data_IF_012328157868
#
_entry.id   IF_012328157868
#
_cell.length_a   1.000
_cell.length_b   1.000
_cell.length_c   1.000
_cell.angle_alpha   90.00
_cell.angle_beta   90.00
_cell.angle_gamma   90.00
#
_symmetry.space_group_name_H-M   'P 1'
#
loop_
_entity.id
_entity.type
_entity.pdbx_description
1 polymer ?
#
# COMPACT_ATOMS: atom_id res chain seq x y z
N UNK A 1 -61.10 61.88 -2.81
CA UNK A 1 -61.63 61.60 -3.43
C UNK A 1 -60.08 60.35 -3.84
N UNK A 2 -60.29 59.04 -3.64
CA UNK A 2 -59.09 58.17 -3.49
C UNK A 2 -58.43 57.94 -4.94
N UNK A 3 -57.42 57.25 -4.79
CA UNK A 3 -56.65 56.52 -6.00
C UNK A 3 -55.65 56.39 -5.40
N UNK A 4 -55.40 55.21 -4.49
CA UNK A 4 -54.71 53.77 -4.87
C UNK A 4 -53.32 53.50 -5.68
N UNK A 5 -52.62 53.32 -5.31
CA UNK A 5 -51.24 53.10 -5.58
C UNK A 5 -50.79 51.76 -6.07
N UNK A 6 -50.34 51.92 -7.38
CA UNK A 6 -49.61 50.75 -8.22
C UNK A 6 -48.50 50.81 -8.34
N UNK A 7 -47.38 50.06 -7.85
CA UNK A 7 -46.07 49.62 -8.63
C UNK A 7 -46.46 48.62 -9.70
N UNK A 8 -45.24 48.62 -10.29
CA UNK A 8 -45.15 47.78 -11.76
C UNK A 8 -44.27 46.60 -11.33
N UNK A 9 -45.03 45.45 -11.18
CA UNK A 9 -44.43 43.76 -11.56
C UNK A 9 -42.93 43.76 -11.77
N UNK A 10 -42.44 43.11 -11.14
CA UNK A 10 -41.18 42.66 -11.74
C UNK A 10 -41.40 40.92 -12.04
N UNK A 11 -41.19 40.88 -13.32
CA UNK A 11 -41.28 39.73 -14.17
C UNK A 11 -39.99 38.55 -13.09
N UNK A 12 -40.55 37.84 -12.72
CA UNK A 12 -40.11 36.29 -12.64
C UNK A 12 -39.71 35.36 -13.41
N UNK A 13 -38.43 35.40 -14.35
CA UNK A 13 -38.10 34.11 -15.00
C UNK A 13 -37.95 33.10 -14.36
N UNK A 14 -38.48 32.50 -13.80
CA UNK A 14 -38.35 30.81 -13.38
C UNK A 14 -37.59 30.26 -14.96
N UNK A 15 -36.11 29.91 -14.58
CA UNK A 15 -35.19 28.73 -15.28
C UNK A 15 -35.92 27.68 -14.64
N UNK A 16 -36.75 26.84 -15.05
CA UNK A 16 -36.73 25.16 -15.20
C UNK A 16 -35.34 24.76 -15.38
N UNK A 17 -34.68 24.75 -14.69
CA UNK A 17 -33.78 23.44 -14.85
C UNK A 17 -34.39 22.41 -15.09
N UNK A 18 -34.49 21.80 -16.09
CA UNK A 18 -34.56 20.15 -16.61
C UNK A 18 -33.02 19.60 -15.82
N UNK A 19 -33.69 19.06 -14.87
CA UNK A 19 -33.12 17.79 -14.36
C UNK A 19 -33.09 16.61 -15.31
N UNK A 20 -31.48 16.62 -15.90
CA UNK A 20 -31.50 15.57 -16.74
C UNK A 20 -30.51 14.59 -15.94
N UNK A 21 -31.23 13.43 -15.76
CA UNK A 21 -30.48 12.22 -14.82
C UNK A 21 -29.16 12.35 -15.88
N UNK A 22 -28.04 12.36 -14.97
CA UNK A 22 -26.42 12.10 -16.01
C UNK A 22 -25.65 12.44 -14.99
N UNK A 23 -24.83 11.87 -14.05
CA UNK A 23 -23.75 11.92 -12.95
C UNK A 23 -23.68 10.55 -11.86
N UNK A 24 -23.08 9.46 -12.79
CA UNK A 24 -22.91 8.96 -11.50
C UNK A 24 -21.64 9.61 -11.35
N UNK A 25 -21.27 10.21 -10.64
CA UNK A 25 -19.65 10.35 -9.86
C UNK A 25 -19.68 8.91 -9.17
N UNK A 26 -18.92 8.26 -9.78
CA UNK A 26 -17.89 7.66 -9.79
C UNK A 26 -16.94 7.87 -8.78
N UNK A 27 -16.76 8.33 -7.66
CA UNK A 27 -16.42 8.70 -6.32
C UNK A 27 -15.13 7.60 -7.10
N UNK A 28 -13.84 8.50 -7.51
CA UNK A 28 -12.63 7.38 -7.62
C UNK A 28 -12.79 6.99 -6.47
N UNK A 29 -12.10 5.33 -5.88
CA UNK A 29 -11.26 5.30 -4.89
C UNK A 29 -10.55 5.85 -4.82
N UNK A 30 -10.06 6.71 -3.69
CA UNK A 30 -9.18 7.42 -2.84
C UNK A 30 -7.96 5.99 -2.60
N UNK A 31 -7.29 5.31 -3.10
CA UNK A 31 -6.22 5.01 -2.16
C UNK A 31 -5.44 6.32 -1.77
N UNK A 32 -5.04 6.54 -0.61
CA UNK A 32 -3.87 7.42 -0.31
C UNK A 32 -2.93 6.58 -0.07
N UNK A 33 -1.16 6.76 -0.42
CA UNK A 33 -0.22 6.85 -0.01
C UNK A 33 0.50 7.81 0.20
N UNK A 34 1.89 7.59 0.88
CA UNK A 34 2.64 8.24 1.46
C UNK A 34 4.04 7.36 1.43
N UNK A 35 5.63 8.40 1.01
CA UNK A 35 6.97 7.58 1.40
C UNK A 35 7.34 8.64 3.12
N UNK A 36 7.68 7.80 3.40
CA UNK A 36 8.81 7.80 4.97
C UNK A 36 9.85 7.40 4.89
N UNK A 37 10.77 7.91 4.32
CA UNK A 37 12.23 7.89 4.32
C UNK A 37 12.88 8.63 4.83
N UNK A 38 13.78 7.69 5.81
CA UNK A 38 15.13 7.76 6.65
C UNK A 38 16.07 7.32 5.89
N UNK A 39 17.20 8.04 6.06
CA UNK A 39 18.66 7.79 5.63
C UNK A 39 19.98 8.25 7.08
N UNK A 40 21.14 8.50 6.22
CA UNK A 40 22.52 8.36 7.58
C UNK A 40 21.51 9.76 9.16
N UNK A 41 21.37 10.66 8.51
CA UNK A 41 20.72 11.74 9.01
C UNK A 41 19.87 11.43 10.01
N UNK A 42 18.65 10.51 9.76
CA UNK A 42 17.40 9.91 10.38
C UNK A 42 17.76 8.97 11.52
N UNK A 43 18.90 8.37 11.20
CA UNK A 43 19.33 6.98 12.03
C UNK A 43 19.92 7.25 13.52
N UNK A 44 20.78 8.29 13.79
CA UNK A 44 20.63 8.49 15.25
C UNK A 44 19.61 9.26 16.15
N UNK A 45 18.54 9.12 15.45
CA UNK A 45 17.47 9.41 16.04
C UNK A 45 16.79 8.55 16.51
N UNK A 46 16.88 7.19 16.56
CA UNK A 46 16.30 5.82 16.66
C UNK A 46 17.38 5.55 17.69
N UNK A 47 16.63 4.07 18.41
CA UNK A 47 17.33 3.34 19.26
C UNK A 47 18.78 2.82 18.30
N UNK A 48 19.73 2.79 18.38
CA UNK A 48 20.95 1.78 18.39
C UNK A 48 21.83 1.12 19.42
N UNK A 49 21.12 -0.63 19.29
CA UNK A 49 21.43 -1.10 20.52
C UNK A 49 22.93 -1.33 20.86
N UNK A 50 23.45 -1.61 21.40
CA UNK A 50 25.11 -2.03 21.32
C UNK A 50 25.69 -2.76 20.62
N UNK A 51 26.76 -2.70 19.69
CA UNK A 51 27.43 -2.89 18.79
C UNK A 51 27.31 -2.31 17.60
N UNK A 52 26.13 -1.57 17.18
CA UNK A 52 25.78 -1.10 15.80
C UNK A 52 26.08 0.71 15.87
N UNK A 53 26.79 1.24 14.90
CA UNK A 53 27.34 2.84 14.77
C UNK A 53 26.71 3.77 13.50
N UNK A 54 26.51 4.41 13.89
CA UNK A 54 26.55 4.84 11.92
C UNK A 54 27.53 5.56 11.38
N UNK A 55 28.35 5.32 10.01
CA UNK A 55 29.56 5.33 9.89
C UNK A 55 29.06 6.00 8.38
N UNK A 56 29.93 7.28 8.20
CA UNK A 56 29.34 7.51 6.43
C UNK A 56 27.83 7.64 5.83
N UNK A 57 27.28 8.10 6.59
CA UNK A 57 25.54 7.94 6.51
C UNK A 57 24.75 6.91 6.68
N UNK A 58 25.68 5.69 6.88
CA UNK A 58 25.35 3.97 6.75
C UNK A 58 24.83 3.68 8.39
N UNK A 59 23.77 2.80 8.78
CA UNK A 59 24.20 1.88 9.75
C UNK A 59 24.49 0.54 9.58
N UNK A 60 25.88 0.41 10.19
CA UNK A 60 26.62 -0.85 10.22
C UNK A 60 26.84 -1.50 11.82
N UNK A 61 27.45 -2.63 11.96
CA UNK A 61 27.91 -2.85 12.90
C UNK A 61 29.19 -2.66 13.17
N UNK A 62 29.19 -2.54 14.42
CA UNK A 62 30.80 -1.63 15.30
C UNK A 62 31.61 -3.01 14.73
N UNK A 63 32.84 -2.82 14.88
CA UNK A 63 34.35 -3.60 14.54
C UNK A 63 34.02 -4.81 15.94
N UNK A 64 33.68 -6.13 15.70
CA UNK A 64 34.02 -6.99 16.37
C UNK A 64 32.34 -7.65 16.32
N UNK A 65 31.55 -6.88 16.35
CA UNK A 65 30.44 -7.03 16.70
C UNK A 65 29.83 -7.97 15.44
N UNK A 66 28.91 -9.37 15.94
CA UNK A 66 28.11 -10.23 15.04
C UNK A 66 26.98 -9.99 14.80
N UNK A 67 26.40 -9.27 15.87
CA UNK A 67 24.56 -9.19 15.84
C UNK A 67 24.70 -8.13 16.32
N UNK A 68 23.23 -7.14 15.95
CA UNK A 68 23.06 -6.13 16.61
C UNK A 68 21.88 -5.55 16.24
N UNK A 69 20.78 -4.57 16.82
CA UNK A 69 19.31 -4.46 15.96
C UNK A 69 19.20 -2.57 16.51
N UNK A 70 18.81 -2.26 15.18
CA UNK A 70 18.32 -0.97 15.39
C UNK A 70 16.80 -1.01 15.33
N UNK A 71 16.49 0.32 15.77
CA UNK A 71 15.00 0.10 16.34
C UNK A 71 15.06 1.53 15.71
N UNK A 72 13.69 2.29 15.00
CA UNK A 72 13.72 3.23 14.04
C UNK A 72 12.84 4.38 14.88
N UNK A 73 12.97 5.68 15.21
CA UNK A 73 11.78 6.69 16.01
C UNK A 73 10.35 6.14 15.57
N UNK A 74 9.61 6.69 16.39
CA UNK A 74 7.88 6.32 16.35
C UNK A 74 7.54 7.34 14.69
N UNK A 75 7.67 6.45 13.59
CA UNK A 75 7.12 7.37 12.71
C UNK A 75 5.23 7.77 12.44
N UNK A 76 4.88 8.89 12.60
CA UNK A 76 3.54 9.12 12.64
C UNK A 76 2.96 9.55 11.48
N UNK A 77 1.59 9.19 11.09
CA UNK A 77 1.26 9.57 9.73
C UNK A 77 -0.29 10.15 10.30
N UNK A 78 -0.29 11.25 9.15
CA UNK A 78 -1.82 12.41 9.25
C UNK A 78 -2.70 11.60 9.23
N UNK A 79 -2.69 10.34 7.85
CA UNK A 79 -3.92 9.52 7.79
C UNK A 79 -3.66 8.26 8.64
N UNK A 80 -4.88 7.28 8.88
CA UNK A 80 -4.50 6.11 9.38
C UNK A 80 -4.35 5.37 8.14
N UNK A 81 -3.29 3.97 8.32
CA UNK A 81 -3.05 2.92 6.68
C UNK A 81 -3.67 1.85 7.17
N UNK A 82 -3.64 0.94 6.42
CA UNK A 82 -3.90 -0.39 6.14
C UNK A 82 -3.27 -1.68 5.50
N UNK A 83 -1.81 -1.09 5.28
CA UNK A 83 -0.61 -1.37 4.07
C UNK A 83 0.20 -1.01 4.14
N UNK A 84 1.78 -1.43 4.87
CA UNK A 84 2.87 -1.14 4.65
C UNK A 84 3.67 -1.16 3.50
N UNK A 85 4.34 -0.61 2.42
CA UNK A 85 5.12 -1.11 1.84
C UNK A 85 6.70 -0.78 1.34
N UNK A 86 7.28 -1.71 2.61
CA UNK A 86 8.79 -1.42 2.97
C UNK A 86 9.83 -1.78 1.82
N UNK A 87 10.59 -0.86 1.36
CA UNK A 87 11.87 -0.65 0.82
C UNK A 87 13.27 -0.54 1.28
N UNK A 88 14.36 -1.14 1.01
CA UNK A 88 15.69 -0.22 1.69
C UNK A 88 16.61 -0.40 0.83
N UNK A 89 17.54 0.52 0.71
CA UNK A 89 18.86 0.40 0.43
C UNK A 89 20.08 -0.38 0.91
N UNK A 90 20.23 -1.61 1.03
CA UNK A 90 21.85 -2.07 1.92
C UNK A 90 22.55 -2.70 1.23
N UNK A 91 23.95 -2.51 1.49
CA UNK A 91 25.18 -3.34 0.98
C UNK A 91 24.95 -4.27 1.84
N UNK A 92 24.70 -5.80 1.07
CA UNK A 92 25.05 -7.13 2.30
C UNK A 92 26.33 -8.10 1.62
N UNK A 93 27.31 -7.96 2.27
CA UNK A 93 28.32 -8.69 1.99
C UNK A 93 28.02 -10.38 1.98
N UNK A 94 28.62 -10.97 1.10
CA UNK A 94 28.23 -12.45 1.46
C UNK A 94 28.41 -13.04 2.87
N UNK A 95 27.30 -14.04 2.97
CA UNK A 95 26.55 -14.60 3.98
C UNK A 95 26.56 -13.60 5.11
N UNK A 96 26.63 -12.53 5.01
CA UNK A 96 25.84 -11.27 5.61
C UNK A 96 24.27 -11.14 5.78
N UNK A 97 23.57 -10.91 6.85
CA UNK A 97 22.01 -10.54 6.55
C UNK A 97 21.60 -9.78 7.67
N UNK A 98 20.41 -9.26 6.45
CA UNK A 98 19.56 -8.10 7.36
C UNK A 98 18.24 -7.99 7.56
N UNK A 99 17.51 -8.39 8.76
CA UNK A 99 16.36 -8.92 9.04
C UNK A 99 15.28 -7.36 9.07
N UNK A 100 14.43 -7.02 8.48
CA UNK A 100 13.51 -6.50 8.55
C UNK A 100 12.20 -6.31 9.43
N UNK A 101 11.97 -5.93 10.79
CA UNK A 101 10.86 -6.04 10.90
C UNK A 101 9.98 -4.65 10.95
N UNK A 102 8.85 -4.88 11.18
CA UNK A 102 8.00 -3.71 11.55
C UNK A 102 6.94 -3.86 12.49
N UNK A 103 6.22 -2.33 12.98
CA UNK A 103 4.50 -3.24 14.25
C UNK A 103 4.42 -1.51 14.08
N UNK A 104 3.28 -1.61 14.33
CA UNK A 104 2.70 -0.63 14.31
C UNK A 104 1.49 -0.71 15.82
N UNK A 105 1.09 1.12 15.73
CA UNK A 105 0.03 1.50 17.19
C UNK A 105 -0.96 2.34 16.18
N UNK A 106 -2.70 2.13 17.05
CA UNK A 106 -3.22 3.36 16.36
C UNK A 106 -3.12 4.48 16.78
N UNK A 107 -2.43 4.43 18.30
CA UNK A 107 -2.36 5.59 19.50
C UNK A 107 -0.79 6.10 19.53
N UNK A 108 -0.08 5.40 19.45
CA UNK A 108 1.50 5.17 19.53
C UNK A 108 1.90 4.95 21.34
N UNK A 109 1.19 4.29 21.77
CA UNK A 109 1.40 3.75 23.48
C UNK A 109 1.52 2.42 23.36
N UNK A 110 0.29 1.46 23.08
CA UNK A 110 -0.04 -0.06 22.88
C UNK A 110 0.55 -0.36 21.61
N UNK A 111 1.52 -1.33 21.44
CA UNK A 111 1.89 -1.65 20.31
C UNK A 111 1.98 -3.05 20.01
N UNK A 112 1.30 -3.25 18.93
CA UNK A 112 1.74 -4.88 18.71
C UNK A 112 2.62 -5.51 18.14
N UNK A 113 2.34 -6.75 18.07
CA UNK A 113 3.93 -7.73 17.94
C UNK A 113 5.19 -7.05 16.86
N UNK A 114 5.89 -7.52 16.76
CA UNK A 114 6.98 -7.15 15.56
C UNK A 114 6.80 -8.26 14.59
N UNK A 115 6.09 -7.92 13.27
CA UNK A 115 6.30 -8.53 11.99
C UNK A 115 7.23 -8.61 11.40
N UNK A 116 7.85 -9.64 11.11
CA UNK A 116 9.00 -9.77 10.30
C UNK A 116 8.71 -9.45 8.34
N UNK A 117 9.52 -9.22 7.82
CA UNK A 117 9.22 -8.74 6.49
C UNK A 117 10.20 -9.34 5.82
N UNK A 118 9.31 -10.30 4.78
CA UNK A 118 10.67 -11.30 4.06
C UNK A 118 11.11 -10.01 2.79
N UNK A 119 12.14 -10.27 2.22
CA UNK A 119 12.55 -9.62 1.27
C UNK A 119 12.04 -10.81 0.20
N UNK A 120 11.30 -9.55 -0.87
CA UNK A 120 10.32 -10.53 -2.42
C UNK A 120 11.06 -10.23 -3.61
N UNK A 121 11.34 -9.33 -3.86
CA UNK A 121 11.61 -9.06 -5.39
C UNK A 121 13.24 -8.45 -5.10
N UNK A 122 14.14 -8.70 -6.74
CA UNK A 122 15.12 -7.69 -6.92
C UNK A 122 15.50 -6.62 -6.54
N UNK A 123 16.26 -5.74 -7.15
CA UNK A 123 16.49 -4.28 -6.46
C UNK A 123 15.22 -3.74 -7.56
N UNK A 124 15.01 -2.53 -7.16
CA UNK A 124 13.86 -1.76 -7.91
C UNK A 124 14.83 -1.06 -9.26
N UNK A 125 13.91 -0.74 -10.16
CA UNK A 125 14.93 -0.81 -11.92
C UNK A 125 15.28 0.54 -11.58
N UNK A 126 16.18 0.99 -12.13
CA UNK A 126 16.73 2.38 -12.53
C UNK A 126 15.81 3.34 -13.04
N UNK A 127 15.32 2.85 -13.91
CA UNK A 127 13.73 3.73 -14.70
C UNK A 127 12.26 3.11 -14.07
N UNK A 128 11.52 3.70 -13.71
CA UNK A 128 9.97 3.49 -13.91
C UNK A 128 9.49 2.97 -15.12
N UNK A 129 8.29 2.55 -15.28
CA UNK A 129 7.55 1.46 -16.24
C UNK A 129 7.85 2.88 -17.40
N UNK A 130 7.43 4.03 -17.11
CA UNK A 130 7.40 5.07 -18.39
C UNK A 130 8.77 5.75 -18.91
N UNK A 131 9.83 5.22 -17.97
CA UNK A 131 11.02 5.65 -18.62
C UNK A 131 11.35 6.73 -17.79
N UNK A 132 11.39 6.96 -16.68
CA UNK A 132 11.80 8.18 -15.73
C UNK A 132 12.19 7.54 -14.74
N UNK A 133 13.45 8.51 -14.64
CA UNK A 133 14.35 7.95 -13.29
C UNK A 133 13.76 7.37 -11.89
N UNK A 134 13.93 6.58 -11.64
CA UNK A 134 13.68 5.62 -10.14
C UNK A 134 14.45 6.50 -9.38
N UNK A 135 13.61 7.21 -8.15
CA UNK A 135 14.38 7.88 -6.76
C UNK A 135 14.63 6.64 -6.21
N UNK A 136 13.94 5.21 -6.14
CA UNK A 136 14.08 4.23 -5.33
C UNK A 136 15.06 3.19 -6.05
N UNK A 137 15.92 3.25 -7.04
CA UNK A 137 16.74 2.63 -7.72
C UNK A 137 17.67 2.12 -6.92
N UNK A 138 17.52 0.69 -7.11
CA UNK A 138 18.89 -0.25 -6.41
C UNK A 138 18.17 -0.94 -4.67
N UNK A 139 17.03 -0.28 -4.39
CA UNK A 139 16.28 -0.89 -2.92
C UNK A 139 15.72 -1.83 -3.12
N UNK A 140 15.90 -3.19 -2.22
CA UNK A 140 15.30 -3.98 -2.33
C UNK A 140 13.83 -3.78 -1.81
N UNK A 141 13.22 -4.83 -2.47
CA UNK A 141 11.71 -4.54 -1.80
C UNK A 141 11.48 -5.51 -1.07
N UNK A 142 11.11 -5.47 0.07
CA UNK A 142 9.83 -6.12 1.09
C UNK A 142 8.78 -6.64 0.82
N UNK A 143 7.70 -7.69 1.20
CA UNK A 143 6.93 -7.83 1.11
C UNK A 143 5.56 -6.81 1.90
N UNK A 144 4.66 -6.89 1.22
CA UNK A 144 3.43 -5.74 1.96
C UNK A 144 3.17 -6.20 3.11
N UNK A 145 3.02 -5.40 3.85
CA UNK A 145 2.35 -6.18 5.04
C UNK A 145 1.29 -5.21 5.30
N UNK A 146 0.14 -5.99 5.54
CA UNK A 146 -1.76 -5.51 6.01
C UNK A 146 -1.43 -5.45 7.28
N UNK A 147 -2.04 -4.44 7.93
CA UNK A 147 -1.98 -3.79 9.23
C UNK A 147 -3.36 -3.82 10.06
N UNK A 148 -3.72 -3.77 10.95
CA UNK A 148 -5.36 -2.76 10.88
C UNK A 148 -5.43 -1.13 10.33
N UNK A 149 -6.84 -1.09 10.21
CA UNK A 149 -7.19 -0.09 9.71
C UNK A 149 -7.23 1.27 10.16
N UNK A 150 -7.31 1.24 11.15
CA UNK A 150 -6.70 2.59 12.24
C UNK A 150 -5.60 2.89 12.55
N UNK A 151 -4.10 1.86 11.94
CA UNK A 151 -3.47 1.90 12.62
C UNK A 151 -2.42 3.41 12.19
N UNK A 152 -1.91 4.53 12.62
CA UNK A 152 -1.21 5.49 12.82
C UNK A 152 0.08 5.87 12.91
N UNK A 153 0.72 4.91 13.62
CA UNK A 153 1.67 5.01 14.16
C UNK A 153 2.47 3.79 13.68
N UNK A 154 3.92 3.67 13.55
CA UNK A 154 5.01 2.38 12.86
C UNK A 154 6.29 2.59 13.24
N UNK A 155 6.93 1.88 13.75
CA UNK A 155 8.37 1.56 13.84
C UNK A 155 9.01 0.26 12.72
N UNK A 156 10.01 0.48 12.53
CA UNK A 156 11.07 -1.07 11.87
C UNK A 156 12.23 -0.84 12.81
N UNK A 157 12.34 -1.86 12.98
CA UNK A 157 13.45 -2.52 13.66
C UNK A 157 14.70 -3.54 12.25
N UNK A 158 16.04 -3.44 12.18
CA UNK A 158 16.58 -4.05 11.34
C UNK A 158 17.39 -4.80 12.52
N UNK A 159 17.71 -6.10 12.04
CA UNK A 159 18.64 -7.04 12.91
C UNK A 159 20.00 -6.97 12.16
N UNK A 160 20.89 -6.83 12.26
CA UNK A 160 22.11 -6.94 11.52
C UNK A 160 22.80 -7.91 11.81
N UNK A 161 23.38 -9.11 10.86
CA UNK A 161 24.19 -9.62 11.10
C UNK A 161 25.53 -9.77 10.05
N UNK A 162 26.71 -10.29 10.77
CA UNK A 162 27.74 -10.07 10.16
C UNK A 162 28.37 -11.34 9.86
N UNK A 163 28.75 -11.31 8.45
CA UNK A 163 29.10 -12.55 7.43
C UNK A 163 30.89 -12.67 7.80
N UNK A 164 31.41 -13.85 7.03
CA UNK A 164 32.55 -13.42 7.06
C UNK A 164 33.55 -12.83 6.38
N UNK A 165 32.54 -11.98 5.00
CA UNK A 165 33.13 -10.66 4.56
C UNK A 165 32.99 -9.20 5.00
N UNK A 166 32.23 -9.15 6.24
CA UNK A 166 32.14 -8.01 6.61
C UNK A 166 30.64 -7.71 7.45
N UNK A 167 30.04 -6.69 8.00
CA UNK A 167 28.83 -5.69 8.11
C UNK A 167 28.00 -5.98 7.12
N UNK A 168 26.78 -5.94 7.58
CA UNK A 168 25.84 -5.53 6.45
C UNK A 168 25.88 -3.44 6.45
N UNK A 169 25.67 -3.00 5.84
CA UNK A 169 25.60 -1.58 5.45
C UNK A 169 24.44 -1.25 4.97
N UNK A 170 23.25 -0.21 6.07
CA UNK A 170 21.78 -0.10 5.66
C UNK A 170 22.14 1.69 5.45
N UNK A 171 21.47 1.51 3.95
CA UNK A 171 21.61 3.43 3.50
C UNK A 171 21.04 4.33 3.37
N UNK A 172 19.69 3.67 3.48
CA UNK A 172 17.96 3.81 3.27
C UNK A 172 17.00 2.82 3.89
N UNK A 173 16.11 3.57 4.09
CA UNK A 173 14.47 3.29 4.77
C UNK A 173 13.45 3.70 4.48
N UNK A 174 12.77 3.00 3.62
CA UNK A 174 11.32 3.85 2.96
C UNK A 174 10.51 2.85 3.73
N UNK A 175 9.26 3.52 3.65
CA UNK A 175 8.09 2.96 4.33
C UNK A 175 6.77 3.53 3.50
N UNK A 176 6.39 3.27 2.42
CA UNK A 176 4.98 3.47 2.19
C UNK A 176 3.69 3.14 2.63
N UNK A 177 2.96 4.01 3.40
CA UNK A 177 2.00 3.94 4.34
C UNK A 177 0.87 4.03 3.56
N UNK A 178 0.11 2.91 3.44
CA UNK A 178 -1.10 2.98 2.37
C UNK A 178 -2.44 3.03 3.21
N UNK A 179 -3.46 3.62 2.64
CA UNK A 179 -4.63 3.43 3.26
C UNK A 179 -5.73 3.58 1.92
N UNK A 180 -6.29 2.23 1.58
CA UNK A 180 -6.84 1.57 0.40
C UNK A 180 -8.22 1.38 1.14
N UNK A 181 -8.73 1.56 2.22
CA UNK A 181 -10.09 1.15 2.66
C UNK A 181 -11.22 2.27 2.30
N UNK A 182 -11.24 2.98 1.47
CA UNK A 182 -12.07 3.95 0.56
C UNK A 182 -12.11 3.34 -0.69
N UNK A 183 -13.32 2.60 -1.38
CA UNK A 183 -13.41 2.13 -2.85
C UNK A 183 -14.92 2.17 -2.88
N UNK A 184 -15.62 1.63 -4.35
CA UNK A 184 -16.94 0.98 -3.91
C UNK A 184 -16.94 -0.33 -3.32
N UNK A 185 -17.94 -0.39 -2.78
CA UNK A 185 -18.91 -1.50 -2.05
C UNK A 185 -18.42 -2.84 -2.91
N UNK A 186 -18.23 -3.41 -2.91
CA UNK A 186 -18.63 -5.52 -3.41
C UNK A 186 -19.20 -5.96 -2.51
N UNK A 187 -19.94 -5.60 -1.79
CA UNK A 187 -21.15 -6.38 -0.91
C UNK A 187 -22.44 -6.26 -1.64
N UNK A 188 -23.04 -7.10 -2.03
CA UNK A 188 -24.41 -7.25 -3.13
C UNK A 188 -25.37 -6.11 -2.28
N UNK A 189 -25.49 -4.92 -2.67
CA UNK A 189 -27.37 -4.10 -2.49
C UNK A 189 -28.10 -5.10 -2.65
N UNK A 190 -28.32 -6.12 -1.16
CA UNK A 190 -29.27 -6.85 -1.36
C UNK A 190 -29.15 -7.84 -2.08
N UNK A 191 -28.95 -9.16 -1.76
CA UNK A 191 -29.06 -10.57 -2.72
C UNK A 191 -30.85 -10.71 -2.87
N UNK A 192 -31.37 -9.75 -3.88
CA UNK A 192 -32.67 -10.72 -4.66
C UNK A 192 -31.77 -11.61 -4.80
N UNK A 193 -31.84 -13.14 -5.16
CA UNK A 193 -31.36 -14.37 -5.35
C UNK A 193 -31.68 -14.43 -7.58
N UNK A 194 -30.65 -13.82 -8.07
CA UNK A 194 -31.13 -14.52 -9.52
C UNK A 194 -31.42 -15.07 -9.55
N UNK A 195 -32.77 -15.13 -10.29
CA UNK A 195 -33.94 -15.78 -10.66
C UNK A 195 -33.63 -16.58 -12.23
N UNK A 196 -32.45 -16.95 -11.92
CA UNK A 196 -31.64 -17.41 -13.70
C UNK A 196 -30.66 -18.48 -13.71
N UNK A 197 -31.34 -19.47 -12.51
CA UNK A 197 -30.22 -20.79 -12.30
C UNK A 197 -31.10 -21.99 -11.72
N UNK A 198 -31.69 -22.12 -12.04
CA UNK A 198 -32.48 -23.43 -11.59
C UNK A 198 -33.06 -24.33 -13.58
N UNK A 199 -31.74 -24.93 -13.64
CA UNK A 199 -32.15 -26.04 -14.10
C UNK A 199 -30.90 -26.95 -13.74
N UNK A 200 -30.75 -28.35 -13.08
CA UNK A 200 -29.71 -28.73 -12.63
C UNK A 200 -29.54 -30.13 -13.71
N UNK A 201 -28.02 -30.52 -12.99
CA UNK A 201 -27.58 -31.66 -13.36
C UNK A 201 -26.78 -32.29 -14.11
N UNK A 202 -25.59 -31.33 -14.54
CA UNK A 202 -24.39 -31.97 -14.45
C UNK A 202 -23.39 -31.17 -13.65
N UNK A 203 -22.89 -32.06 -13.34
CA UNK A 203 -21.83 -31.42 -12.04
C UNK A 203 -20.62 -30.50 -12.55
N UNK A 204 -20.95 -29.53 -12.94
CA UNK A 204 -19.98 -28.22 -13.40
C UNK A 204 -19.88 -27.25 -12.35
N UNK A 205 -18.02 -26.98 -12.01
CA UNK A 205 -18.12 -26.40 -11.37
C UNK A 205 -18.55 -24.62 -11.86
N UNK A 206 -19.80 -24.27 -11.52
CA UNK A 206 -19.64 -22.74 -12.02
C UNK A 206 -18.40 -22.16 -12.19
N UNK A 207 -18.63 -21.11 -13.12
CA UNK A 207 -17.28 -20.14 -13.83
C UNK A 207 -17.47 -19.56 -12.74
N UNK A 208 -15.78 -18.88 -12.16
CA UNK A 208 -16.14 -18.07 -10.98
C UNK A 208 -16.24 -17.20 -11.37
N UNK A 209 -17.05 -15.94 -10.50
CA UNK A 209 -17.19 -14.43 -10.44
C UNK A 209 -15.89 -13.73 -10.50
N UNK A 210 -15.74 -12.90 -11.49
CA UNK A 210 -14.32 -12.18 -12.16
C UNK A 210 -14.94 -10.53 -11.58
N UNK A 211 -14.37 -10.07 -10.82
CA UNK A 211 -14.44 -8.95 -10.65
C UNK A 211 -13.81 -8.06 -11.21
N UNK A 212 -13.96 -6.77 -12.55
CA UNK A 212 -13.86 -6.13 -12.80
C UNK A 212 -13.05 -4.82 -12.03
N UNK A 213 -11.83 -4.40 -12.64
CA UNK A 213 -10.95 -3.12 -12.50
C UNK A 213 -11.64 -2.43 -11.49
N UNK A 214 -12.95 -1.59 -12.21
CA UNK A 214 -13.89 -0.55 -11.99
C UNK A 214 -14.33 -1.16 -11.09
N UNK A 215 -14.87 -2.34 -10.70
CA UNK A 215 -15.40 -2.82 -9.43
C UNK A 215 -14.95 -2.56 -7.87
N UNK A 216 -13.40 -3.21 -7.89
CA UNK A 216 -12.47 -3.44 -6.75
C UNK A 216 -12.02 -1.98 -6.49
N UNK A 217 -12.34 -0.70 -7.94
CA UNK A 217 -12.07 0.66 -7.48
C UNK A 217 -9.96 0.41 -8.32
N UNK A 218 -10.08 -0.01 -9.30
CA UNK A 218 -8.62 0.37 -9.39
C UNK A 218 -8.76 1.67 -10.26
N UNK A 219 -6.92 1.66 -9.89
CA UNK A 219 -6.25 3.44 -10.05
C UNK A 219 -6.26 2.69 -11.99
N UNK A 220 -6.60 3.62 -12.83
CA UNK A 220 -5.99 3.95 -13.78
C UNK A 220 -4.42 3.06 -14.29
N UNK A 221 -3.80 2.12 -15.21
CA UNK A 221 -2.36 1.57 -15.18
C UNK A 221 -1.88 2.95 -15.87
N UNK A 222 -0.05 3.00 -15.66
CA UNK A 222 0.68 3.87 -15.94
C UNK A 222 0.95 4.34 -17.58
N UNK A 223 0.97 2.90 -17.76
CA UNK A 223 1.00 2.75 -19.42
C UNK A 223 -0.33 2.10 -20.07
N UNK A 224 0.14 1.94 -21.55
CA UNK A 224 -1.10 1.12 -22.67
C UNK A 224 -0.22 -0.47 -22.43
N UNK A 225 -1.19 -1.24 -22.28
CA UNK A 225 -0.91 -2.34 -22.58
C UNK A 225 -1.95 -3.22 -23.60
N UNK A 226 -1.30 -4.54 -24.28
CA UNK A 226 -2.14 -5.42 -25.31
C UNK A 226 -2.50 -6.86 -24.84
N UNK A 227 -3.03 -7.19 -24.93
CA UNK A 227 -3.86 -8.53 -24.78
C UNK A 227 -3.30 -9.19 -25.99
N UNK A 228 -2.74 -10.52 -25.19
CA UNK A 228 -2.82 -11.81 -26.25
C UNK A 228 -3.11 -12.93 -26.00
N UNK A 229 -2.95 -13.92 -26.14
CA UNK A 229 -3.29 -15.38 -26.11
C UNK A 229 -2.40 -16.14 -24.92
N UNK A 230 -2.45 -16.40 -23.66
CA UNK A 230 -1.88 -16.86 -22.71
C UNK A 230 -1.61 -18.81 -22.99
N UNK A 231 -0.17 -19.15 -23.38
CA UNK A 231 0.18 -20.09 -23.37
C UNK A 231 0.71 -20.59 -22.07
N UNK A 232 0.44 -20.75 -21.46
CA UNK A 232 1.33 -20.63 -19.89
C UNK A 232 0.20 -19.68 -18.57
N UNK A 233 0.39 -20.56 -17.60
CA UNK A 233 -0.30 -20.25 -16.42
C UNK A 233 0.61 -20.21 -15.42
N UNK A 234 1.25 -18.79 -14.38
CA UNK A 234 1.60 -18.91 -13.07
C UNK A 234 1.11 -18.68 -12.06
N UNK A 235 1.18 -19.12 -11.31
CA UNK A 235 0.45 -19.36 -9.99
C UNK A 235 1.46 -18.63 -8.35
N UNK A 236 1.03 -17.42 -8.09
CA UNK A 236 1.85 -16.57 -7.28
C UNK A 236 0.72 -16.59 -6.07
N UNK A 237 1.27 -16.67 -5.04
CA UNK A 237 1.05 -15.76 -3.75
C UNK A 237 0.99 -14.74 -3.63
N UNK A 238 0.06 -13.93 -2.69
CA UNK A 238 0.79 -12.71 -2.76
C UNK A 238 1.66 -12.83 -1.06
N UNK A 239 2.52 -12.64 -1.49
CA UNK A 239 3.97 -12.84 -0.11
C UNK A 239 3.60 -12.35 1.18
N UNK A 240 2.74 -11.20 0.98
CA UNK A 240 2.73 -10.53 3.02
C UNK A 240 2.57 -11.91 3.86
N UNK A 241 2.54 -11.65 5.21
CA UNK A 241 2.28 -12.04 6.03
C UNK A 241 0.82 -11.67 6.51
N UNK A 242 -0.23 -13.37 6.11
CA UNK A 242 -1.26 -12.84 6.66
C UNK A 242 -2.47 -12.32 5.30
N UNK A 243 -2.10 -12.88 4.47
CA UNK A 243 -2.78 -12.25 3.14
C UNK A 243 -3.69 -12.95 2.33
N UNK A 244 -3.90 -13.84 3.54
CA UNK A 244 -5.37 -15.38 3.60
C UNK A 244 -6.18 -14.62 4.46
N UNK A 245 -6.38 -13.88 5.06
CA UNK A 245 -7.13 -13.67 6.44
C UNK A 245 -8.39 -12.66 5.73
N UNK A 246 -9.15 -12.46 5.03
CA UNK A 246 -10.05 -11.50 4.67
C UNK A 246 -11.29 -11.69 5.28
N UNK A 247 -12.68 -11.38 5.64
CA UNK A 247 -13.67 -11.38 6.39
C UNK A 247 -14.51 -11.31 5.13
N UNK A 248 -14.67 -10.30 4.71
CA UNK A 248 -15.41 -9.83 3.55
C UNK A 248 -14.81 -9.33 2.25
N UNK A 249 -15.49 -8.91 0.98
CA UNK A 249 -15.10 -8.77 -0.51
C UNK A 249 -14.62 -7.41 -0.52
N UNK A 250 -15.12 -6.21 0.41
CA UNK A 250 -14.70 -5.09 0.51
C UNK A 250 -13.45 -5.45 1.06
N UNK A 251 -12.87 -6.20 1.97
CA UNK A 251 -11.13 -6.46 2.69
C UNK A 251 -10.62 -6.86 1.68
N UNK A 252 -10.59 -7.65 0.70
CA UNK A 252 -10.42 -8.00 -0.77
C UNK A 252 -9.90 -7.18 -1.17
N UNK A 253 -10.90 -5.91 -1.99
CA UNK A 253 -10.66 -5.00 -2.45
C UNK A 253 -9.59 -3.90 -2.04
N UNK A 254 -9.72 -3.80 -0.80
CA UNK A 254 -9.12 -3.05 -0.13
C UNK A 254 -7.22 -2.95 -0.10
N UNK A 255 -6.68 -4.89 -0.26
CA UNK A 255 -5.61 -5.29 -0.05
C UNK A 255 -5.74 -5.61 -2.03
N UNK A 256 -6.51 -5.37 -2.52
CA UNK A 256 -5.79 -5.79 -4.01
C UNK A 256 -5.37 -4.15 -4.49
N UNK A 257 -6.45 -2.88 -3.84
CA UNK A 257 -5.86 -1.44 -4.38
C UNK A 257 -4.27 -1.10 -3.57
N UNK A 258 -3.89 -1.73 -2.26
CA UNK A 258 -2.75 -1.72 -1.05
C UNK A 258 -1.94 -2.23 -2.14
N UNK A 259 -2.31 -3.38 -2.92
CA UNK A 259 -0.91 -3.97 -3.76
C UNK A 259 -0.70 -3.12 -4.95
N UNK A 260 -1.45 -2.73 -5.57
CA UNK A 260 -1.63 -1.69 -6.81
C UNK A 260 -0.75 -0.75 -6.75
N UNK A 261 -1.14 -0.08 -5.14
CA UNK A 261 -0.44 1.65 -5.02
C UNK A 261 1.27 0.82 -4.42
N UNK A 262 1.33 -0.44 -4.69
CA UNK A 262 2.68 -0.31 -3.69
C UNK A 262 3.40 -0.85 -4.91
N UNK A 263 2.83 -1.59 -6.03
CA UNK A 263 3.75 -1.70 -7.09
C UNK A 263 3.88 -0.57 -7.85
N UNK A 264 2.84 0.38 -8.34
CA UNK A 264 2.62 1.29 -9.18
C UNK A 264 4.09 2.39 -8.35
N UNK A 265 3.55 2.44 -6.92
CA UNK A 265 4.84 3.65 -6.79
C UNK A 265 5.68 3.77 -5.82
N UNK A 266 5.70 2.14 -5.37
CA UNK A 266 7.36 1.96 -4.92
C UNK A 266 8.13 1.04 -6.15
N UNK A 267 7.34 0.09 -6.09
CA UNK A 267 8.09 -1.45 -7.29
C UNK A 267 8.27 -0.97 -8.08
N UNK A 268 7.77 -0.18 -8.84
CA UNK A 268 7.71 0.46 -10.87
C UNK A 268 7.43 -0.08 -12.09
#
# INVERSE_FOLDING_TARGET
MMLVQRLPQLWCWSAAVLLTAGSHITHASETKSVQRVHTGEHFPQGALQSGLRVQQETLTLAPMAATSSYVSPIVVNDFSFNAIGPHWHAQLPADADLKLYVRVSIEGEHWGDWIFVPQEEGPIDELTEGGRPNPFAGDQTGALVFVHPESRFVQYRFDFIAGPQGSPRLRRMALQLINSMEGPSLEPAGHAPDKHEQNAHTAAVPKPKIYKRAEWGARSPSSGYLYTRANHIGFHHTAGVADFNVGNLNDCAARVRAIQAYHMDSNG
#
